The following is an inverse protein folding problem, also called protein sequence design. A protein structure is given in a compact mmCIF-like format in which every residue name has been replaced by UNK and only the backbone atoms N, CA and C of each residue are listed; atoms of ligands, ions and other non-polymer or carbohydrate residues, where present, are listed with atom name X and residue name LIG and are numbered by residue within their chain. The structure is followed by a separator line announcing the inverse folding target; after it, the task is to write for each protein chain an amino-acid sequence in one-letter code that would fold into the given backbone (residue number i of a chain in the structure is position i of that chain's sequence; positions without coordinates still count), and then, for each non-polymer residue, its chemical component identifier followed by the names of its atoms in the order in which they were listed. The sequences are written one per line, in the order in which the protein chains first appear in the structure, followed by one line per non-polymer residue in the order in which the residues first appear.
data_IF_305008083257
#
_entry.id   IF_305008083257
#
_cell.length_a   1.000
_cell.length_b   1.000
_cell.length_c   1.000
_cell.angle_alpha   90.00
_cell.angle_beta   90.00
_cell.angle_gamma   90.00
#
_symmetry.space_group_name_H-M   'P 1'
#
loop_
_entity.id
_entity.type
_entity.pdbx_description
1 polymer ?
#
# COMPACT_ATOMS: atom_id res chain seq x y z
N UNK A 1 27.41 -5.93 1.24
CA UNK A 1 26.38 -7.03 0.85
C UNK A 1 26.13 -6.01 -0.39
N UNK A 2 26.30 -7.13 -1.21
CA UNK A 2 25.70 -7.22 -2.81
C UNK A 2 23.85 -7.39 -2.73
N UNK A 3 23.60 -6.52 -3.45
CA UNK A 3 22.10 -6.22 -3.59
C UNK A 3 21.56 -7.88 -4.23
N UNK A 4 22.00 -8.53 -5.23
CA UNK A 4 21.51 -9.19 -5.75
C UNK A 4 22.10 -10.70 -5.07
N UNK A 5 22.85 -11.52 -3.86
CA UNK A 5 22.99 -12.46 -3.52
C UNK A 5 23.78 -12.37 -1.84
N UNK A 6 23.26 -13.25 -1.07
CA UNK A 6 23.77 -12.93 0.44
C UNK A 6 24.32 -14.76 0.75
N UNK A 7 25.05 -14.74 1.99
CA UNK A 7 25.73 -15.55 2.30
C UNK A 7 24.62 -16.31 3.23
N UNK A 8 24.16 -17.59 3.70
CA UNK A 8 23.96 -18.12 4.41
C UNK A 8 24.00 -18.40 5.71
N UNK A 9 23.71 -18.83 6.99
CA UNK A 9 24.36 -19.06 8.25
C UNK A 9 25.31 -20.16 7.99
N UNK A 10 25.28 -21.27 6.96
CA UNK A 10 25.71 -22.05 6.48
C UNK A 10 27.12 -21.88 5.84
N UNK A 11 26.83 -20.71 4.94
CA UNK A 11 28.29 -20.35 4.68
C UNK A 11 28.21 -20.02 3.17
N UNK A 12 26.77 -20.99 2.45
CA UNK A 12 26.26 -20.74 1.09
C UNK A 12 25.76 -19.26 0.42
N UNK A 13 26.38 -19.18 -0.84
CA UNK A 13 26.18 -17.87 -1.63
C UNK A 13 24.85 -18.21 -1.64
N UNK A 14 23.59 -17.82 -2.20
CA UNK A 14 21.91 -17.50 -2.37
C UNK A 14 22.05 -16.48 -3.49
N UNK A 15 21.43 -16.20 -4.41
CA UNK A 15 20.85 -15.12 -4.72
C UNK A 15 19.40 -14.68 -4.14
N UNK A 16 19.22 -13.54 -4.05
CA UNK A 16 18.00 -13.26 -4.06
C UNK A 16 16.70 -13.14 -5.07
N UNK A 17 15.35 -13.55 -4.62
CA UNK A 17 14.58 -14.29 -5.77
C UNK A 17 13.81 -12.71 -5.86
N UNK A 18 13.21 -12.34 -6.93
CA UNK A 18 12.42 -11.02 -7.41
C UNK A 18 11.49 -10.78 -5.97
N UNK A 19 10.58 -11.88 -6.19
CA UNK A 19 10.21 -11.41 -5.09
C UNK A 19 10.67 -10.77 -3.64
N UNK A 20 11.46 -11.26 -3.15
CA UNK A 20 12.46 -10.87 -1.99
C UNK A 20 13.16 -9.61 -1.94
N UNK A 21 13.52 -9.64 -3.42
CA UNK A 21 13.73 -8.54 -4.19
C UNK A 21 12.83 -6.65 -3.66
N UNK A 22 11.36 -7.25 -4.40
CA UNK A 22 10.28 -6.77 -4.31
C UNK A 22 10.11 -6.21 -3.17
N UNK A 23 10.26 -6.99 -2.01
CA UNK A 23 9.35 -7.31 -0.74
C UNK A 23 10.71 -6.27 0.01
N UNK A 24 11.96 -6.01 -0.32
CA UNK A 24 13.04 -5.04 -0.16
C UNK A 24 13.84 -6.49 1.09
N UNK A 25 13.93 -7.06 0.95
CA UNK A 25 14.83 -8.36 1.64
C UNK A 25 16.12 -7.99 1.08
N UNK A 26 16.67 -8.07 0.27
CA UNK A 26 17.84 -7.53 -0.22
C UNK A 26 18.49 -6.78 -0.03
N UNK A 27 17.96 -5.23 0.93
CA UNK A 27 18.24 -4.13 1.35
C UNK A 27 17.69 -3.73 3.23
N UNK A 28 17.04 -5.03 3.28
CA UNK A 28 16.75 -4.79 4.71
C UNK A 28 15.64 -4.20 5.17
N UNK A 29 14.38 -3.72 4.16
CA UNK A 29 13.83 -2.68 4.44
C UNK A 29 12.54 -3.72 4.24
N UNK A 30 11.00 -2.98 4.51
CA UNK A 30 9.87 -3.18 4.00
C UNK A 30 9.67 -2.06 2.86
N UNK A 31 8.97 -2.88 1.72
CA UNK A 31 9.19 -1.51 0.41
C UNK A 31 8.03 -0.87 0.19
N UNK A 32 6.88 -1.91 0.66
CA UNK A 32 5.25 -1.62 0.38
C UNK A 32 4.94 -0.40 0.79
N UNK A 33 5.16 -0.46 2.57
CA UNK A 33 5.03 0.64 3.44
C UNK A 33 5.64 2.39 2.68
N UNK A 34 6.76 2.04 2.49
CA UNK A 34 7.82 3.01 1.23
C UNK A 34 6.61 3.50 0.32
N UNK A 35 5.85 3.07 -0.44
CA UNK A 35 5.53 3.39 -1.72
C UNK A 35 3.94 3.74 -1.37
N UNK A 36 3.25 3.20 -0.91
CA UNK A 36 1.87 3.57 -0.28
C UNK A 36 1.63 5.17 0.87
N UNK A 37 3.11 6.10 0.57
CA UNK A 37 2.97 7.03 0.97
C UNK A 37 2.69 8.44 0.03
N UNK A 38 3.06 7.53 -0.98
CA UNK A 38 2.82 8.42 -2.39
C UNK A 38 1.45 8.81 -2.61
N UNK A 39 0.48 7.72 -2.85
CA UNK A 39 -0.80 8.28 -3.02
C UNK A 39 -1.48 8.40 -2.32
N UNK A 40 -1.49 8.57 -0.65
CA UNK A 40 -1.95 8.95 0.43
C UNK A 40 -1.98 10.19 -0.04
N UNK A 41 -0.40 11.16 0.26
CA UNK A 41 0.02 12.30 0.42
C UNK A 41 -0.67 13.60 -0.85
N UNK A 42 -0.39 12.50 -2.42
CA UNK A 42 -0.85 13.14 -3.43
C UNK A 42 -2.35 12.72 -3.35
N UNK A 43 -3.41 12.27 -3.13
CA UNK A 43 -4.69 12.00 -3.78
C UNK A 43 -4.99 13.04 -2.50
N UNK A 44 -4.83 12.98 -1.10
CA UNK A 44 -5.33 14.21 -0.34
C UNK A 44 -4.91 15.34 -0.45
N UNK A 45 -3.40 15.51 -1.49
CA UNK A 45 -2.89 16.77 -1.55
C UNK A 45 -3.56 17.54 -2.65
N UNK A 46 -4.24 16.69 -3.36
CA UNK A 46 -5.46 16.73 -4.65
C UNK A 46 -6.44 17.26 -4.50
N UNK A 47 -7.39 16.79 -3.27
CA UNK A 47 -8.03 17.62 -3.08
C UNK A 47 -8.81 18.42 -1.96
N UNK A 48 -7.32 18.98 -1.37
CA UNK A 48 -6.71 20.21 -0.77
C UNK A 48 -6.57 21.36 -2.04
N UNK A 49 -5.54 20.93 -2.88
CA UNK A 49 -5.78 21.79 -3.81
C UNK A 49 -7.12 22.42 -4.48
N UNK A 50 -7.89 21.41 -5.05
CA UNK A 50 -9.20 21.85 -5.70
C UNK A 50 -9.98 22.35 -4.43
N UNK A 51 -9.82 22.24 -3.45
CA UNK A 51 -10.37 23.02 -2.60
C UNK A 51 -10.55 24.82 -2.23
N UNK A 52 -9.00 24.49 -2.56
CA UNK A 52 -8.02 25.80 -2.32
C UNK A 52 -8.56 26.64 -3.54
N UNK A 53 -8.50 26.05 -4.64
CA UNK A 53 -9.07 26.72 -6.55
C UNK A 53 -10.60 27.29 -5.50
N UNK A 54 -11.74 27.06 -4.59
CA UNK A 54 -13.02 27.39 -4.74
C UNK A 54 -12.68 28.79 -4.07
N UNK A 55 -11.44 29.08 -3.74
CA UNK A 55 -11.51 30.28 -2.68
C UNK A 55 -10.32 30.80 -3.55
N UNK A 56 -10.46 31.07 -4.68
CA UNK A 56 -9.38 31.78 -5.56
C UNK A 56 -7.75 31.44 -5.67
N UNK A 57 -7.10 30.30 -4.95
CA UNK A 57 -5.69 30.11 -5.42
C UNK A 57 -5.95 29.42 -6.94
N UNK A 58 -5.36 30.75 -7.40
CA UNK A 58 -5.00 30.12 -9.53
C UNK A 58 -4.37 29.03 -9.14
N UNK A 59 -4.09 28.23 -10.70
CA UNK A 59 -3.47 27.12 -11.06
C UNK A 59 -3.22 25.84 -9.97
N UNK A 60 -4.51 25.91 -8.72
CA UNK A 60 -4.33 24.74 -7.84
C UNK A 60 -5.28 23.67 -8.69
N UNK A 61 -6.37 23.54 -9.71
CA UNK A 61 -6.61 22.65 -10.44
C UNK A 61 -5.22 21.93 -11.15
N UNK A 62 -4.67 22.43 -11.80
CA UNK A 62 -3.60 21.91 -13.04
C UNK A 62 -2.39 21.07 -11.82
N UNK A 63 -2.39 22.05 -10.75
CA UNK A 63 -1.45 21.59 -9.67
C UNK A 63 -2.41 19.71 -8.93
N UNK A 64 -3.49 19.97 -9.04
CA UNK A 64 -4.40 19.02 -8.46
C UNK A 64 -4.03 17.44 -9.50
N UNK A 65 -4.34 17.90 -10.85
CA UNK A 65 -4.64 17.00 -11.58
C UNK A 65 -3.08 16.35 -12.02
N UNK A 66 -1.79 17.07 -11.94
CA UNK A 66 -0.94 16.32 -11.73
C UNK A 66 -0.25 15.71 -10.50
N UNK A 67 -0.50 15.95 -9.57
CA UNK A 67 -0.87 15.07 -7.90
C UNK A 67 -1.47 13.77 -7.86
N UNK A 68 -2.76 14.19 -8.92
CA UNK A 68 -3.38 12.66 -9.42
C UNK A 68 -2.65 11.66 -9.75
N UNK A 69 -2.20 12.33 -11.30
CA UNK A 69 -1.39 11.29 -12.38
C UNK A 69 -0.40 10.72 -11.34
N UNK A 70 0.18 11.53 -10.55
CA UNK A 70 1.33 11.22 -9.69
C UNK A 70 1.26 9.86 -8.60
N UNK A 71 0.17 10.29 -8.03
CA UNK A 71 -0.91 9.58 -6.72
C UNK A 71 -1.14 8.05 -8.12
N UNK A 72 -1.65 8.20 -9.07
CA UNK A 72 -1.82 6.68 -9.82
C UNK A 72 -0.11 5.90 -10.16
N UNK A 73 0.83 6.55 -10.22
CA UNK A 73 2.01 6.26 -10.48
C UNK A 73 2.40 5.39 -9.01
N UNK A 74 2.52 6.34 -8.14
CA UNK A 74 2.95 5.58 -6.98
C UNK A 74 1.85 4.66 -6.04
N UNK A 75 0.55 4.50 -6.79
CA UNK A 75 -0.51 3.04 -6.33
C UNK A 75 -0.19 2.30 -7.20
N UNK A 76 0.74 2.42 -8.22
CA UNK A 76 0.95 1.18 -9.35
C UNK A 76 2.14 0.48 -8.68
N UNK A 77 3.18 1.02 -7.79
CA UNK A 77 3.86 0.58 -7.50
C UNK A 77 4.03 -0.27 -5.90
N UNK A 78 2.62 0.67 -5.63
CA UNK A 78 2.05 0.16 -3.90
C UNK A 78 1.56 -1.20 -4.36
N UNK A 79 0.52 -1.43 -5.26
CA UNK A 79 -0.14 -2.36 -5.70
C UNK A 79 0.90 -3.83 -6.46
N UNK A 80 1.89 -3.22 -6.97
CA UNK A 80 2.98 -4.05 -7.40
C UNK A 80 3.66 -4.79 -6.14
N UNK A 81 4.28 -4.41 -4.99
CA UNK A 81 4.55 -4.86 -3.85
C UNK A 81 3.93 -5.59 -2.85
N UNK A 82 2.40 -4.66 -2.81
CA UNK A 82 1.62 -4.93 -2.26
C UNK A 82 0.98 -6.58 -2.35
N UNK A 83 0.68 -6.77 -3.69
CA UNK A 83 0.44 -8.38 -4.50
C UNK A 83 1.42 -9.46 -3.98
N UNK A 84 3.16 -8.77 -4.08
CA UNK A 84 4.16 -9.80 -4.08
C UNK A 84 3.99 -9.95 -2.28
N UNK A 85 3.90 -9.15 -1.37
CA UNK A 85 3.47 -9.42 -0.07
C UNK A 85 2.42 -10.31 0.63
N UNK A 86 1.45 -10.07 -0.15
CA UNK A 86 0.30 -11.24 -0.05
C UNK A 86 0.68 -12.22 -1.10
N UNK A 87 1.19 -12.35 -1.96
CA UNK A 87 1.45 -13.99 -2.23
C UNK A 87 2.30 -14.92 -1.29
N UNK A 88 3.10 -14.25 -0.74
CA UNK A 88 3.88 -14.74 0.24
C UNK A 88 3.10 -15.75 1.97
N UNK A 89 1.92 -14.76 1.72
CA UNK A 89 1.22 -15.10 2.98
C UNK A 89 0.10 -16.74 2.97
N UNK A 90 0.29 -17.37 4.26
CA UNK A 90 0.02 -18.63 3.89
C UNK A 90 -1.68 -18.12 3.39
N UNK A 91 -2.41 -19.54 2.00
CA UNK A 91 -3.48 -20.15 1.95
C UNK A 91 -4.56 -19.85 3.15
N UNK A 92 -5.39 -19.42 2.95
CA UNK A 92 -6.57 -19.44 4.17
C UNK A 92 -6.40 -18.53 5.53
N UNK A 93 -5.30 -17.83 5.88
CA UNK A 93 -5.06 -17.20 7.21
C UNK A 93 -5.85 -16.27 7.17
N UNK A 94 -5.69 -15.51 8.35
CA UNK A 94 -6.81 -14.67 8.52
C UNK A 94 -5.97 -13.37 8.02
N UNK A 95 -4.63 -13.23 8.08
CA UNK A 95 -4.01 -12.25 7.45
C UNK A 95 -3.96 -11.93 6.09
N UNK A 96 -4.16 -12.70 5.37
CA UNK A 96 -4.06 -12.66 3.75
C UNK A 96 -5.12 -12.34 3.48
N UNK A 97 -6.65 -12.91 4.33
CA UNK A 97 -8.23 -12.34 4.30
C UNK A 97 -7.89 -10.80 4.50
N UNK A 98 -7.12 -10.44 5.15
CA UNK A 98 -7.28 -9.10 5.60
C UNK A 98 -6.47 -8.15 4.67
N UNK A 99 -5.62 -8.70 4.08
CA UNK A 99 -4.72 -8.47 2.97
C UNK A 99 -5.34 -7.81 1.64
N UNK A 100 -6.40 -9.14 1.37
CA UNK A 100 -7.23 -8.94 0.25
C UNK A 100 -8.48 -7.65 0.41
N UNK A 101 -9.04 -7.76 1.79
CA UNK A 101 -9.92 -6.96 1.50
C UNK A 101 -9.52 -5.60 1.66
N UNK A 102 -8.11 -5.40 2.27
CA UNK A 102 -7.31 -3.79 2.05
C UNK A 102 -7.00 -3.62 0.73
N UNK A 103 -6.85 -5.01 -0.09
CA UNK A 103 -6.41 -4.54 -1.88
C UNK A 103 -7.22 -4.53 -2.42
N UNK A 104 -8.57 -4.56 -2.59
CA UNK A 104 -9.93 -4.41 -2.99
C UNK A 104 -10.58 -3.05 -2.61
N UNK A 105 -10.32 -2.62 -1.52
CA UNK A 105 -10.43 -1.28 -1.15
C UNK A 105 -9.47 -0.18 -2.18
N UNK A 106 -8.42 -0.71 -1.57
CA UNK A 106 -6.90 0.37 -2.15
C UNK A 106 -7.70 0.52 -4.34
N UNK A 107 -7.67 -0.72 -4.32
CA UNK A 107 -8.12 -0.71 -6.16
C UNK A 107 -9.37 -0.22 -6.16
N UNK A 108 -10.44 0.57 -5.99
CA UNK A 108 -11.45 0.49 -5.80
C UNK A 108 -10.99 2.53 -5.63
N UNK A 109 -10.35 2.43 -4.52
CA UNK A 109 -9.72 3.90 -4.55
C UNK A 109 -9.08 4.78 -5.89
N UNK A 110 -8.25 3.30 -6.33
CA UNK A 110 -7.21 3.84 -7.08
C UNK A 110 -8.24 4.24 -8.58
N UNK A 111 -9.25 3.08 -9.26
CA UNK A 111 -10.56 2.77 -9.97
C UNK A 111 -11.04 4.61 -10.18
N UNK A 112 -11.29 5.35 -8.43
CA UNK A 112 -12.25 6.19 -8.59
C UNK A 112 -11.17 7.49 -9.23
N UNK A 113 -10.12 7.34 -8.99
CA UNK A 113 -8.68 8.55 -8.76
C UNK A 113 -8.53 8.24 -10.70
N UNK A 114 -8.59 7.13 -11.14
CA UNK A 114 -8.44 6.90 -12.92
C UNK A 114 -9.73 8.02 -13.34
N UNK A 115 -10.98 7.45 -12.97
CA UNK A 115 -12.28 8.52 -13.46
C UNK A 115 -12.19 9.77 -13.09
N UNK A 116 -11.66 10.37 -12.12
CA UNK A 116 -11.60 11.29 -11.73
C UNK A 116 -10.49 12.24 -13.09
N UNK A 117 -9.55 11.69 -12.57
CA UNK A 117 -8.13 11.78 -13.74
C UNK A 117 -8.67 12.29 -15.27
N UNK A 118 -9.33 11.26 -15.41
CA UNK A 118 -10.15 10.96 -17.12
C UNK A 118 -11.32 12.00 -16.93
N UNK A 119 -12.04 12.25 -16.33
CA UNK A 119 -12.73 13.56 -16.66
C UNK A 119 -12.23 15.32 -16.54
N UNK A 120 -11.09 15.12 -15.52
CA UNK A 120 -10.62 16.62 -15.22
C UNK A 120 -9.38 16.98 -16.26
N UNK A 121 -8.60 15.78 -17.32
CA UNK A 121 -7.77 15.87 -18.67
C UNK A 121 -7.54 17.18 -19.55
N UNK A 122 -8.88 17.12 -19.90
CA UNK A 122 -8.89 17.70 -20.50
C UNK A 122 -9.39 19.49 -20.33
N UNK A 123 -9.84 19.66 -18.92
CA UNK A 123 -10.30 21.14 -18.39
C UNK A 123 -9.03 21.15 -17.39
N UNK A 124 -8.48 20.79 -17.12
CA UNK A 124 -7.38 20.48 -16.31
C UNK A 124 -6.84 22.25 -16.19
N UNK A 125 -6.93 23.26 -16.90
CA UNK A 125 -6.57 24.68 -16.76
C UNK A 125 -7.33 25.46 -16.23
N UNK A 126 -8.80 25.11 -15.69
CA UNK A 126 -9.66 25.82 -15.26
C UNK A 126 -9.01 26.87 -14.18
N UNK A 127 -9.61 27.95 -13.71
CA UNK A 127 -8.89 28.25 -12.50
C UNK A 127 -10.26 28.51 -11.13
N UNK A 128 -11.33 27.35 -11.47
CA UNK A 128 -11.65 26.57 -10.31
C UNK A 128 -11.97 25.08 -10.51
N UNK A 129 -11.70 24.39 -9.52
CA UNK A 129 -11.76 22.45 -9.72
C UNK A 129 -13.63 22.94 -9.92
N UNK A 130 -14.18 21.25 -10.63
CA UNK A 130 -15.34 21.53 -10.79
C UNK A 130 -16.01 20.71 -9.86
N UNK A 131 -17.72 20.81 -9.18
CA UNK A 131 -18.03 20.03 -7.95
C UNK A 131 -17.95 18.67 -8.50
N UNK A 132 -18.12 18.35 -9.28
CA UNK A 132 -18.12 16.52 -9.70
C UNK A 132 -16.35 16.07 -9.50
N UNK A 133 -14.96 16.65 -9.90
CA UNK A 133 -13.51 16.60 -9.34
C UNK A 133 -13.40 16.43 -8.21
N UNK A 134 -13.79 17.37 -7.01
CA UNK A 134 -13.86 17.60 -5.80
C UNK A 134 -15.04 16.56 -5.12
N UNK A 135 -15.92 15.99 -5.82
CA UNK A 135 -16.90 14.32 -5.06
C UNK A 135 -16.16 13.24 -5.27
N UNK A 136 -15.31 13.44 -6.78
CA UNK A 136 -14.75 12.05 -6.98
C UNK A 136 -13.26 11.77 -5.67
N UNK A 137 -12.88 13.24 -5.32
CA UNK A 137 -11.51 13.18 -4.51
C UNK A 137 -12.02 12.79 -3.43
N UNK A 138 -13.34 12.93 -2.71
CA UNK A 138 -13.57 12.90 -1.66
C UNK A 138 -13.99 11.54 -1.20
N UNK A 139 -14.41 10.76 -2.52
CA UNK A 139 -14.79 9.28 -1.96
C UNK A 139 -13.59 8.85 -2.50
N UNK A 140 -12.90 9.67 -2.84
CA UNK A 140 -11.44 8.13 -3.42
C UNK A 140 -10.71 8.48 -1.89
N UNK A 141 -10.43 9.53 -1.46
CA UNK A 141 -9.99 10.07 -0.09
C UNK A 141 -10.42 9.38 0.93
N UNK A 142 -11.52 8.94 0.86
CA UNK A 142 -12.55 8.41 2.10
C UNK A 142 -12.12 6.71 1.91
N UNK A 143 -12.33 6.47 0.82
CA UNK A 143 -11.98 4.96 0.24
C UNK A 143 -10.30 4.45 0.43
N UNK A 144 -9.45 5.49 0.39
CA UNK A 144 -8.30 5.54 1.21
C UNK A 144 -8.31 5.70 2.39
N UNK A 145 -8.73 6.11 3.09
CA UNK A 145 -8.55 5.95 4.84
C UNK A 145 -9.18 4.78 5.24
N UNK A 146 -10.22 4.53 4.55
CA UNK A 146 -10.95 3.24 5.30
C UNK A 146 -10.27 1.70 4.25
N UNK A 147 -9.41 1.71 3.53
CA UNK A 147 -8.44 1.14 3.27
C UNK A 147 -7.06 0.54 4.43
N UNK A 148 -6.62 2.14 4.47
CA UNK A 148 -5.50 2.44 5.31
C UNK A 148 -5.78 2.22 6.93
N UNK A 149 -6.82 2.09 7.44
CA UNK A 149 -7.36 1.30 8.83
C UNK A 149 -7.57 0.00 8.97
N UNK A 150 -7.83 -0.57 7.40
CA UNK A 150 -7.21 -2.23 7.32
C UNK A 150 -6.12 -2.46 7.30
N UNK A 151 -5.05 -1.85 6.82
CA UNK A 151 -3.80 -1.50 6.21
C UNK A 151 -3.10 -1.67 8.02
N UNK A 152 -3.53 -0.73 8.89
CA UNK A 152 -3.24 -0.38 10.08
C UNK A 152 -3.78 -1.76 11.19
N UNK A 153 -4.60 -2.50 10.92
CA UNK A 153 -4.89 -3.50 11.81
C UNK A 153 -4.08 -4.33 11.49
N UNK A 154 -3.78 -4.96 10.35
CA UNK A 154 -2.65 -5.73 10.23
C UNK A 154 -1.26 -5.52 10.94
N UNK A 155 -0.80 -4.89 10.87
CA UNK A 155 0.54 -4.05 11.34
C UNK A 155 0.15 -3.99 13.23
N UNK A 156 -0.78 -3.14 13.42
CA UNK A 156 -0.95 -2.95 14.85
C UNK A 156 -1.51 -3.79 15.51
N UNK A 157 -2.47 -4.85 14.91
CA UNK A 157 -3.38 -5.73 15.63
C UNK A 157 -2.59 -7.10 15.27
N UNK A 158 -1.86 -7.21 14.34
CA UNK A 158 -1.55 -8.78 13.77
C UNK A 158 -0.15 -8.89 13.84
N UNK A 159 0.52 -7.70 13.95
CA UNK A 159 2.12 -7.55 14.04
C UNK A 159 2.71 -8.11 13.03
N UNK A 160 1.97 -7.89 11.96
CA UNK A 160 2.63 -7.95 10.37
C UNK A 160 3.89 -7.37 9.82
N UNK A 161 4.69 -7.84 10.29
CA UNK A 161 6.04 -7.12 9.40
C UNK A 161 6.71 -6.76 10.45
N UNK A 162 6.18 -6.73 11.52
CA UNK A 162 6.81 -6.16 13.32
C UNK A 162 7.65 -6.49 13.48
N UNK A 163 8.59 -6.33 13.68
CA UNK A 163 10.05 -7.09 14.33
C UNK A 163 10.00 -7.03 15.62
N UNK A 164 9.48 -7.82 16.78
CA UNK A 164 9.80 -7.62 18.56
C UNK A 164 11.08 -6.64 19.21
N UNK A 165 11.85 -6.39 19.67
CA UNK A 165 13.02 -5.34 20.17
C UNK A 165 13.52 -7.24 20.82
N UNK A 166 14.29 -7.47 20.47
CA UNK A 166 15.57 -8.82 20.54
C UNK A 166 15.63 -10.07 19.56
N UNK A 167 14.66 -9.46 18.32
CA UNK A 167 14.57 -10.15 16.87
C UNK A 167 13.63 -11.42 16.99
N UNK A 168 12.56 -11.37 18.50
CA UNK A 168 11.40 -12.52 18.08
C UNK A 168 10.73 -12.37 16.70
N UNK A 169 9.92 -13.56 16.56
CA UNK A 169 8.86 -13.16 15.69
C UNK A 169 7.52 -12.70 16.24
N UNK A 170 7.09 -11.98 15.36
CA UNK A 170 6.20 -11.05 16.29
C UNK A 170 4.47 -12.61 16.33
N UNK A 171 3.70 -12.12 17.51
CA UNK A 171 3.06 -13.21 17.39
C UNK A 171 2.48 -13.92 16.73
N UNK A 172 1.77 -13.07 15.60
CA UNK A 172 0.92 -13.76 14.33
C UNK A 172 1.92 -14.67 13.54
N UNK A 173 3.50 -14.30 13.48
CA UNK A 173 3.97 -15.11 13.01
C UNK A 173 4.75 -16.61 13.74
N UNK A 174 4.99 -16.17 15.08
CA UNK A 174 4.79 -17.44 15.93
C UNK A 174 3.52 -18.10 15.91
N UNK A 175 2.42 -17.57 15.99
CA UNK A 175 1.09 -18.82 15.90
C UNK A 175 1.47 -19.60 14.37
N UNK A 176 1.99 -18.60 13.67
CA UNK A 176 1.56 -19.55 12.26
C UNK A 176 2.50 -20.27 12.20
N UNK A 177 4.01 -20.32 12.71
CA UNK A 177 4.76 -21.64 13.08
C UNK A 177 4.52 -22.44 14.11
N UNK A 178 4.12 -22.38 14.82
CA UNK A 178 3.75 -23.11 15.40
C UNK A 178 2.52 -24.22 14.80
N UNK A 179 1.73 -23.84 14.46
CA UNK A 179 0.64 -24.51 13.41
C UNK A 179 1.71 -25.33 12.32
N UNK A 180 2.72 -25.23 11.82
CA UNK A 180 3.76 -25.54 10.91
C UNK A 180 4.69 -26.85 11.40
N UNK A 181 4.79 -27.03 12.74
CA UNK A 181 5.18 -27.94 13.12
C UNK A 181 4.65 -29.35 13.08
N UNK A 182 5.45 -30.50 12.42
CA UNK A 182 4.96 -31.52 12.68
C UNK A 182 4.85 -32.63 14.08
N UNK A 183 3.29 -32.74 14.47
CA UNK A 183 3.27 -32.99 16.05
C UNK A 183 2.19 -32.09 16.59
N UNK A 184 1.37 -30.96 15.70
CA UNK A 184 0.40 -30.01 17.15
C UNK A 184 -0.70 -31.30 16.69
N UNK A 185 -1.04 -31.81 16.96
CA UNK A 185 -2.10 -33.00 16.69
C UNK A 185 -3.01 -32.40 17.75
N UNK A 186 -3.63 -31.07 17.53
CA UNK A 186 -5.12 -30.54 18.68
C UNK A 186 -5.65 -31.92 18.83
N UNK A 187 -5.55 -32.82 19.90
CA UNK A 187 -6.62 -33.73 20.60
C UNK A 187 -7.89 -32.74 21.17
N UNK A 188 -8.93 -32.58 20.64
CA UNK A 188 -10.37 -32.03 21.31
C UNK A 188 -10.30 -32.84 22.18
#
# INVERSE_FOLDING_TARGET
MSLLRYRTASGELKFWSFKEIVQGKSINRVTHPVFVIFPIALYSGALVLDLLSRVGLTGAPLAATYAVLGAIVGAAASILTGLVDRSTMRAGSKIRGMATRHMYIQLTATAIFIANLAVRWSDRNVAKASILWIVLDVLGVATVIAGGDVGAAMVFKMGHRVQAPGGEAAPSDQAERADLRPGSTTTT
#
